data_IF_342318377803
#
_entry.id   IF_342318377803
#
_cell.length_a   1.000
_cell.length_b   1.000
_cell.length_c   1.000
_cell.angle_alpha   90.00
_cell.angle_beta   90.00
_cell.angle_gamma   90.00
#
_symmetry.space_group_name_H-M   'P 1'
#
loop_
_entity.id
_entity.type
_entity.pdbx_description
1 polymer ?
#
# COMPACT_ATOMS: atom_id res chain seq x y z
N UNK A 1 -25.95 -22.59 -10.94
CA UNK A 1 -26.49 -20.97 -9.47
C UNK A 1 -25.70 -20.93 -8.75
N UNK A 2 -24.88 -19.91 -8.51
CA UNK A 2 -23.46 -19.64 -7.62
C UNK A 2 -23.28 -19.75 -6.08
N UNK A 3 -24.58 -19.47 -5.72
CA UNK A 3 -25.02 -19.92 -3.71
C UNK A 3 -24.37 -21.49 -3.99
N UNK A 4 -24.46 -22.34 -4.56
CA UNK A 4 -24.77 -24.11 -4.38
C UNK A 4 -23.32 -24.41 -4.67
N UNK A 5 -22.42 -23.75 -5.23
CA UNK A 5 -21.15 -23.90 -5.16
C UNK A 5 -19.85 -23.40 -4.05
N UNK A 6 -20.68 -22.96 -2.60
CA UNK A 6 -20.04 -22.65 -1.93
C UNK A 6 -19.49 -21.33 -1.68
N UNK A 7 -19.87 -20.13 -3.01
CA UNK A 7 -19.03 -19.09 -3.23
C UNK A 7 -19.55 -18.25 -1.76
N UNK A 8 -18.16 -17.37 -1.53
CA UNK A 8 -18.50 -16.26 -0.06
C UNK A 8 -19.54 -15.62 -0.72
N UNK A 9 -20.26 -15.01 0.59
CA UNK A 9 -21.06 -13.82 0.60
C UNK A 9 -20.60 -12.43 -0.50
N UNK A 10 -19.31 -11.94 -0.19
CA UNK A 10 -18.38 -11.22 -0.71
C UNK A 10 -18.47 -11.53 -2.13
N UNK A 11 -17.96 -12.52 -2.77
CA UNK A 11 -17.87 -13.04 -3.61
C UNK A 11 -18.98 -12.96 -4.58
N UNK A 12 -20.22 -13.78 -4.30
CA UNK A 12 -21.29 -13.14 -4.61
C UNK A 12 -21.88 -12.01 -5.01
N UNK A 13 -21.46 -10.99 -3.84
CA UNK A 13 -21.57 -9.67 -3.94
C UNK A 13 -20.85 -8.87 -5.22
N UNK A 14 -20.38 -8.89 -5.25
CA UNK A 14 -19.05 -8.71 -6.36
C UNK A 14 -19.49 -9.67 -7.84
N UNK A 15 -20.13 -10.52 -8.15
CA UNK A 15 -20.54 -11.27 -9.19
C UNK A 15 -21.69 -10.37 -9.66
N UNK A 16 -22.65 -10.30 -8.49
CA UNK A 16 -24.05 -9.70 -8.89
C UNK A 16 -23.54 -8.42 -9.45
N UNK A 17 -23.10 -7.53 -8.78
CA UNK A 17 -22.37 -6.25 -9.14
C UNK A 17 -21.82 -5.90 -10.69
N UNK A 18 -21.18 -7.12 -10.88
CA UNK A 18 -20.55 -7.00 -12.26
C UNK A 18 -21.53 -6.93 -13.51
N UNK A 19 -22.57 -8.52 -12.56
CA UNK A 19 -23.61 -8.60 -13.83
C UNK A 19 -24.81 -7.42 -14.12
N UNK A 20 -25.04 -7.08 -13.07
CA UNK A 20 -25.66 -5.84 -13.26
C UNK A 20 -25.32 -4.48 -14.36
N UNK A 21 -23.92 -4.45 -14.08
CA UNK A 21 -23.10 -3.40 -15.06
C UNK A 21 -23.35 -4.38 -16.23
N UNK A 22 -23.20 -5.55 -16.54
CA UNK A 22 -23.59 -5.86 -18.36
C UNK A 22 -24.53 -6.11 -18.54
N UNK A 23 -25.96 -6.07 -17.55
CA UNK A 23 -27.22 -5.98 -17.76
C UNK A 23 -27.73 -4.58 -18.19
N UNK A 24 -27.23 -3.84 -17.53
CA UNK A 24 -27.60 -2.60 -17.53
C UNK A 24 -27.01 -1.56 -19.12
N UNK A 25 -25.77 -2.04 -19.14
CA UNK A 25 -25.04 -2.19 -20.36
C UNK A 25 -26.39 -2.71 -21.62
N UNK A 26 -26.24 -3.95 -21.65
CA UNK A 26 -27.19 -4.60 -22.70
C UNK A 26 -28.61 -3.79 -22.88
N UNK A 27 -29.13 -3.70 -22.08
CA UNK A 27 -30.54 -3.43 -22.08
C UNK A 27 -30.74 -1.54 -22.26
N UNK A 28 -29.89 -1.00 -22.04
CA UNK A 28 -29.57 0.40 -22.55
C UNK A 28 -29.02 0.26 -24.31
N UNK A 29 -28.73 -0.63 -24.75
CA UNK A 29 -28.29 -1.07 -26.36
C UNK A 29 -29.20 -2.15 -26.75
N UNK A 30 -30.70 -1.89 -26.45
CA UNK A 30 -31.66 -2.58 -26.85
C UNK A 30 -31.45 -4.02 -26.95
N UNK A 31 -30.02 -4.60 -26.47
CA UNK A 31 -30.52 -6.29 -26.62
C UNK A 31 -31.10 -7.24 -25.78
N UNK A 32 -31.91 -6.54 -24.52
CA UNK A 32 -32.47 -7.17 -23.05
C UNK A 32 -33.51 -6.06 -22.69
N UNK A 33 -34.96 -6.63 -22.54
CA UNK A 33 -35.93 -5.86 -21.98
C UNK A 33 -35.45 -4.62 -20.79
N UNK A 34 -35.07 -5.74 -19.93
CA UNK A 34 -34.76 -5.11 -18.60
C UNK A 34 -33.09 -5.56 -18.49
N UNK A 35 -32.85 -5.27 -16.89
CA UNK A 35 -31.69 -5.60 -16.26
C UNK A 35 -32.94 -6.91 -15.34
N UNK A 36 -32.14 -7.99 -15.07
CA UNK A 36 -33.01 -8.95 -14.89
C UNK A 36 -32.22 -9.32 -12.85
N UNK A 37 -31.40 -8.61 -13.23
CA UNK A 37 -30.77 -8.47 -11.57
C UNK A 37 -31.06 -7.07 -10.59
N UNK A 38 -32.23 -6.89 -11.36
CA UNK A 38 -32.67 -5.27 -10.31
C UNK A 38 -33.57 -6.19 -9.62
N UNK A 39 -33.68 -6.21 -7.63
CA UNK A 39 -34.26 -6.61 -7.06
C UNK A 39 -33.71 -7.80 -6.75
N UNK A 40 -32.63 -8.26 -7.05
CA UNK A 40 -31.46 -9.16 -6.40
C UNK A 40 -30.71 -8.72 -5.60
N UNK A 41 -31.00 -9.49 -4.17
CA UNK A 41 -30.02 -9.03 -3.08
C UNK A 41 -28.70 -9.78 -2.78
N UNK A 42 -27.24 -9.13 -2.76
CA UNK A 42 -26.34 -10.43 -2.52
C UNK A 42 -26.27 -11.09 -1.12
N UNK A 43 -26.10 -11.88 -0.54
CA UNK A 43 -26.38 -12.45 0.68
C UNK A 43 -25.45 -11.48 1.92
N UNK A 44 -25.49 -10.96 2.52
CA UNK A 44 -25.17 -10.34 4.06
C UNK A 44 -23.77 -10.62 4.14
N UNK A 45 -22.11 -10.53 4.00
CA UNK A 45 -21.47 -10.72 4.47
C UNK A 45 -21.15 -10.40 6.20
N UNK A 46 -20.90 -11.12 7.23
CA UNK A 46 -20.03 -10.56 8.57
C UNK A 46 -19.52 -9.50 8.20
N UNK A 47 -19.50 -8.53 8.87
CA UNK A 47 -18.33 -7.09 8.98
C UNK A 47 -17.69 -7.65 10.30
N UNK A 48 -16.05 -8.05 9.97
CA UNK A 48 -15.00 -8.12 10.38
C UNK A 48 -14.07 -6.87 10.24
N UNK A 49 -14.08 -6.47 11.97
CA UNK A 49 -13.34 -5.23 11.86
C UNK A 49 -11.89 -5.45 10.67
N UNK A 50 -11.73 -4.31 10.44
CA UNK A 50 -10.07 -4.48 9.79
C UNK A 50 -8.82 -4.87 11.20
N UNK A 51 -8.36 -5.87 10.35
CA UNK A 51 -7.11 -6.72 11.43
C UNK A 51 -5.95 -5.12 11.28
N UNK A 52 -5.84 -4.85 12.35
CA UNK A 52 -4.23 -3.72 12.13
C UNK A 52 -3.12 -5.03 12.85
N UNK A 53 -1.97 -5.04 12.59
CA UNK A 53 -1.01 -4.97 13.66
C UNK A 53 -0.41 -4.20 14.62
N UNK A 54 0.02 -4.41 15.62
CA UNK A 54 0.20 -3.46 16.75
C UNK A 54 1.81 -2.85 16.30
N UNK A 55 1.78 -1.67 16.98
CA UNK A 55 3.04 -0.78 16.68
C UNK A 55 3.76 -1.79 16.03
N UNK A 56 4.61 -2.58 17.81
CA UNK A 56 5.37 -3.45 18.07
C UNK A 56 5.34 -4.69 16.75
N UNK A 57 4.31 -5.63 16.53
CA UNK A 57 4.22 -6.66 15.45
C UNK A 57 4.62 -5.56 13.83
N UNK A 58 4.09 -4.55 13.67
CA UNK A 58 4.72 -4.01 12.37
C UNK A 58 5.78 -3.38 11.92
N UNK A 59 6.56 -2.73 13.54
CA UNK A 59 8.21 -3.08 14.06
C UNK A 59 9.05 -4.20 13.53
N UNK A 60 8.47 -5.49 14.34
CA UNK A 60 9.15 -6.79 14.04
C UNK A 60 9.20 -7.21 12.48
N UNK A 61 8.07 -6.69 11.99
CA UNK A 61 7.61 -7.41 10.53
C UNK A 61 8.51 -6.70 10.14
N UNK A 62 8.99 -5.50 9.69
CA UNK A 62 9.82 -4.79 8.78
C UNK A 62 11.15 -4.47 9.05
N UNK A 63 11.52 -4.62 10.35
CA UNK A 63 12.83 -4.68 11.01
C UNK A 63 13.53 -6.36 10.87
N UNK A 64 13.18 -7.00 10.02
CA UNK A 64 13.57 -8.85 10.09
C UNK A 64 15.12 -8.47 8.72
N UNK A 65 15.72 -9.37 9.68
CA UNK A 65 17.19 -9.03 8.80
C UNK A 65 17.61 -10.53 7.96
N UNK A 66 17.71 -10.16 6.95
CA UNK A 66 17.89 -11.31 5.51
C UNK A 66 18.99 -10.47 4.71
N UNK A 67 20.07 -10.99 5.07
CA UNK A 67 21.42 -9.81 4.22
C UNK A 67 21.45 -10.89 2.79
N UNK A 68 20.41 -11.36 2.44
CA UNK A 68 20.53 -11.63 1.00
C UNK A 68 19.99 -10.58 0.21
N UNK A 69 20.46 -10.20 -1.44
CA UNK A 69 20.11 -9.33 -2.16
C UNK A 69 18.50 -8.89 -2.11
N UNK A 70 17.74 -10.33 -2.24
CA UNK A 70 16.32 -10.18 -2.15
C UNK A 70 15.66 -10.02 -0.71
N UNK A 71 16.30 -10.10 0.55
CA UNK A 71 15.95 -10.01 1.47
C UNK A 71 16.37 -7.98 1.85
N UNK A 72 17.45 -7.73 1.37
CA UNK A 72 17.30 -6.04 1.42
C UNK A 72 16.22 -5.18 0.81
N UNK A 73 16.28 -5.81 -0.29
CA UNK A 73 14.94 -5.51 -1.28
C UNK A 73 13.47 -5.53 -0.30
N UNK A 74 13.44 -6.61 0.05
CA UNK A 74 12.15 -6.90 0.88
C UNK A 74 11.90 -5.57 2.30
N UNK A 75 12.76 -5.98 2.93
CA UNK A 75 13.40 -4.94 3.68
C UNK A 75 12.86 -3.47 3.80
N UNK A 76 13.36 -3.05 2.53
CA UNK A 76 13.45 -1.49 2.00
C UNK A 76 11.68 -1.27 1.42
N UNK A 77 11.31 -2.67 1.17
CA UNK A 77 10.00 -2.68 0.45
C UNK A 77 8.85 -2.55 1.75
N UNK A 78 8.74 -2.87 2.52
CA UNK A 78 8.29 -3.03 3.49
C UNK A 78 8.08 -1.83 4.70
N UNK A 79 9.50 -1.56 4.84
CA UNK A 79 9.39 -0.47 5.96
C UNK A 79 9.19 0.81 4.92
N UNK A 80 8.71 0.75 3.23
CA UNK A 80 8.25 2.22 2.63
C UNK A 80 6.87 2.18 2.93
N UNK A 81 6.47 0.58 2.61
CA UNK A 81 4.85 0.14 2.69
C UNK A 81 4.22 0.58 4.18
N UNK A 82 5.27 0.40 4.95
CA UNK A 82 4.91 1.22 6.62
C UNK A 82 4.63 2.12 6.83
N UNK A 83 5.70 2.81 6.59
CA UNK A 83 6.52 4.40 6.58
C UNK A 83 5.68 5.37 6.16
N UNK A 84 4.98 5.20 4.86
CA UNK A 84 4.49 5.58 3.92
C UNK A 84 2.95 5.49 3.52
N UNK A 85 2.62 4.73 4.31
CA UNK A 85 0.98 3.85 4.02
C UNK A 85 1.04 3.66 2.61
N UNK A 86 1.76 2.93 1.53
CA UNK A 86 1.75 3.53 -0.15
C UNK A 86 0.35 1.71 -0.41
N UNK A 87 -0.05 2.03 -1.20
CA UNK A 87 -0.91 0.85 -2.17
C UNK A 87 0.10 0.10 -2.71
N UNK A 88 -0.31 -1.11 -2.45
CA UNK A 88 0.74 -2.39 -2.86
C UNK A 88 1.16 -1.60 -4.40
N UNK A 89 -0.09 -1.42 -5.67
CA UNK A 89 0.30 -0.60 -6.96
C UNK A 89 1.37 0.54 -6.80
N UNK A 90 0.84 1.26 -5.85
CA UNK A 90 1.72 2.42 -5.73
C UNK A 90 3.27 2.19 -5.60
N UNK A 91 3.65 1.27 -4.71
CA UNK A 91 4.36 0.94 -4.28
C UNK A 91 5.72 0.40 -5.41
N UNK A 92 4.77 -0.76 -6.29
CA UNK A 92 5.42 -1.65 -7.45
C UNK A 92 5.54 -0.36 -8.31
N UNK A 93 4.88 0.89 -8.27
CA UNK A 93 5.04 1.94 -9.95
C UNK A 93 6.24 2.37 -9.50
N UNK A 94 6.91 2.87 -8.35
CA UNK A 94 7.82 3.60 -7.84
C UNK A 94 8.91 3.31 -8.48
N UNK A 95 9.96 4.70 -9.40
CA UNK A 95 10.95 4.42 -10.18
C UNK A 95 12.42 5.09 -9.55
N UNK A 96 13.15 4.76 -9.47
CA UNK A 96 14.59 5.15 -8.86
C UNK A 96 14.47 6.68 -8.36
N UNK A 97 14.04 7.88 -9.22
CA UNK A 97 13.78 9.35 -8.93
C UNK A 97 12.20 9.47 -8.48
N UNK A 98 11.56 8.47 -7.87
CA UNK A 98 10.27 8.83 -7.13
C UNK A 98 10.28 8.98 -5.44
N UNK A 99 11.72 9.06 -5.18
CA UNK A 99 12.14 9.11 -3.43
C UNK A 99 13.24 10.25 -3.69
N UNK A 100 12.74 11.46 -3.15
CA UNK A 100 13.95 12.15 -2.83
C UNK A 100 14.52 11.94 -1.13
N UNK A 101 15.89 11.73 -1.04
CA UNK A 101 16.52 11.33 0.21
C UNK A 101 16.97 12.16 1.07
N UNK A 102 17.07 13.10 0.85
CA UNK A 102 17.38 14.42 1.12
C UNK A 102 16.07 15.49 1.81
N UNK A 103 14.87 15.59 1.03
CA UNK A 103 13.79 15.64 1.42
C UNK A 103 13.09 14.79 2.55
N UNK A 104 13.15 13.72 2.37
CA UNK A 104 12.26 12.62 2.76
C UNK A 104 10.97 12.21 2.23
N UNK A 105 10.67 12.77 0.95
CA UNK A 105 9.84 12.53 0.13
C UNK A 105 9.56 11.36 -0.82
N UNK A 106 8.40 10.88 -1.21
CA UNK A 106 8.27 9.85 -1.75
C UNK A 106 7.09 10.66 -2.76
N UNK A 107 7.32 10.94 -4.35
CA UNK A 107 6.22 11.10 -5.32
C UNK A 107 5.68 9.99 -5.69
N UNK A 108 4.11 9.88 -5.50
CA UNK A 108 3.43 8.74 -5.82
C UNK A 108 2.20 8.93 -6.90
N UNK A 109 2.17 8.07 -7.99
CA UNK A 109 1.27 8.12 -8.74
C UNK A 109 -0.25 7.67 -8.27
N UNK A 110 -1.44 8.30 -7.61
CA UNK A 110 -2.77 7.48 -7.69
C UNK A 110 -3.56 7.59 -8.67
N UNK A 111 -4.63 6.95 -7.79
CA UNK A 111 -5.53 6.76 -9.04
C UNK A 111 -6.05 8.11 -9.78
N UNK A 112 -6.43 7.65 -11.44
CA UNK A 112 -6.48 9.27 -12.15
C UNK A 112 -5.16 9.66 -12.60
N UNK A 113 -3.96 9.51 -12.90
CA UNK A 113 -3.10 9.56 -12.54
C UNK A 113 -2.42 11.19 -11.65
N UNK A 114 -3.25 11.38 -10.74
CA UNK A 114 -3.10 12.17 -9.87
C UNK A 114 -1.62 12.24 -9.03
N UNK A 115 -0.59 12.92 -9.30
CA UNK A 115 0.09 12.80 -8.52
C UNK A 115 0.11 13.40 -6.51
N UNK A 116 0.92 12.36 -5.72
CA UNK A 116 0.73 13.44 -4.42
C UNK A 116 2.31 12.64 -4.04
N UNK A 117 2.57 13.75 -3.06
CA UNK A 117 4.34 13.66 -1.90
C UNK A 117 3.23 12.90 -0.57
N UNK A 118 4.26 12.07 -0.46
CA UNK A 118 4.12 11.40 1.02
C UNK A 118 5.42 11.15 1.84
N UNK A 119 5.44 11.80 2.99
CA UNK A 119 6.80 11.27 4.01
C UNK A 119 7.25 10.24 4.46
N UNK A 120 8.88 10.07 3.81
CA UNK A 120 9.05 8.51 3.73
C UNK A 120 10.13 8.72 5.01
N UNK A 121 10.26 7.91 5.97
CA UNK A 121 10.89 7.60 7.77
C UNK A 121 12.01 7.72 7.44
N UNK A 122 12.89 7.69 8.23
CA UNK A 122 14.45 7.56 8.42
C UNK A 122 14.93 6.35 8.16
N UNK A 123 13.77 5.57 8.76
CA UNK A 123 14.13 3.63 8.71
C UNK A 123 14.18 3.24 7.26
N UNK A 124 13.02 3.40 6.37
CA UNK A 124 12.99 2.97 4.89
C UNK A 124 13.86 3.59 4.13
N UNK A 125 14.44 4.80 4.21
CA UNK A 125 15.02 5.80 3.73
C UNK A 125 17.14 4.88 3.53
N UNK A 126 16.76 4.36 4.90
CA UNK A 126 18.26 3.28 5.06
C UNK A 126 18.17 2.35 4.81
N UNK A 127 17.11 1.77 4.81
CA UNK A 127 16.91 0.29 3.78
C UNK A 127 17.08 0.62 2.01
N UNK A 128 16.15 1.47 1.66
CA UNK A 128 16.26 1.79 0.38
C UNK A 128 17.75 2.49 0.06
N UNK A 129 18.81 2.71 0.89
CA UNK A 129 20.09 2.92 0.91
C UNK A 129 20.70 1.69 0.85
N UNK A 130 20.15 0.71 1.70
CA UNK A 130 20.81 -0.70 1.52
C UNK A 130 20.54 -1.69 0.41
N UNK A 131 19.19 -1.20 -0.25
CA UNK A 131 18.91 -1.93 -1.15
C UNK A 131 19.75 -1.62 -2.80
N UNK A 132 19.80 -0.45 -2.32
CA UNK A 132 20.48 0.47 -4.08
C UNK A 132 21.55 -0.08 -4.90
N UNK A 133 22.66 -0.55 -4.25
CA UNK A 133 23.36 -1.49 -4.71
C UNK A 133 23.18 -2.68 -5.33
N UNK A 134 22.55 -3.69 -4.45
CA UNK A 134 22.12 -4.71 -4.47
C UNK A 134 20.97 -4.74 -6.12
N UNK A 135 20.20 -3.81 -6.26
CA UNK A 135 19.66 -3.41 -7.45
C UNK A 135 20.26 -3.40 -8.51
N UNK A 136 21.57 -2.53 -8.38
CA UNK A 136 22.05 -2.36 -9.78
C UNK A 136 23.02 -3.70 -10.22
N UNK A 137 23.03 -4.88 -9.33
CA UNK A 137 23.35 -5.83 -9.31
C UNK A 137 22.10 -6.99 -10.41
N UNK A 138 21.19 -6.26 -9.70
CA UNK A 138 20.12 -7.49 -10.44
C UNK A 138 19.14 -6.96 -11.37
N UNK A 139 19.22 -5.65 -11.53
CA UNK A 139 18.59 -4.64 -12.52
C UNK A 139 18.60 -4.95 -14.12
N UNK A 140 17.71 -5.49 -14.96
CA UNK A 140 18.09 -5.41 -16.34
C UNK A 140 18.52 -3.70 -16.59
N UNK A 141 19.45 -3.93 -17.61
CA UNK A 141 19.74 -2.61 -19.12
C UNK A 141 18.24 -1.87 -19.02
N UNK A 142 18.50 -0.55 -18.47
CA UNK A 142 17.02 0.35 -18.65
C UNK A 142 16.01 -0.24 -17.39
N UNK A 143 16.14 -0.71 -16.61
CA UNK A 143 15.13 -0.73 -15.93
C UNK A 143 14.76 -0.03 -14.92
N UNK A 144 13.57 1.20 -14.57
CA UNK A 144 14.10 2.31 -14.31
C UNK A 144 13.15 2.23 -12.51
N UNK A 145 12.47 0.80 -12.65
CA UNK A 145 11.65 0.72 -11.21
C UNK A 145 12.43 0.73 -10.24
N UNK A 146 12.21 1.04 -9.02
CA UNK A 146 13.14 0.98 -7.73
C UNK A 146 12.95 -0.03 -7.22
N UNK A 147 11.91 -1.14 -7.02
CA UNK A 147 11.83 -2.47 -6.44
C UNK A 147 12.04 -3.70 -8.08
N UNK A 148 13.10 -4.35 -8.02
CA UNK A 148 12.89 -5.36 -8.93
C UNK A 148 13.02 -7.35 -8.38
N UNK A 149 12.15 -7.71 -8.82
CA UNK A 149 11.99 -9.20 -8.79
C UNK A 149 13.12 -9.79 -9.46
N UNK A 150 13.55 -11.12 -9.31
CA UNK A 150 14.83 -12.08 -9.26
C UNK A 150 14.98 -12.10 -11.08
N UNK A 151 14.22 -11.52 -11.72
CA UNK A 151 14.37 -11.75 -13.01
C UNK A 151 14.50 -10.31 -13.84
N UNK A 152 15.06 -9.26 -12.55
CA UNK A 152 15.70 -8.17 -13.17
C UNK A 152 14.76 -7.04 -13.28
N UNK A 153 13.62 -7.23 -13.48
CA UNK A 153 12.40 -6.64 -14.28
C UNK A 153 11.84 -5.87 -12.37
N UNK A 154 10.44 -5.13 -12.79
CA UNK A 154 9.90 -4.49 -11.96
C UNK A 154 9.13 -5.21 -11.29
N UNK A 155 8.90 -5.35 -10.02
CA UNK A 155 8.34 -6.29 -9.21
C UNK A 155 7.23 -6.34 -9.36
N UNK A 156 6.05 -7.24 -9.66
CA UNK A 156 4.70 -7.45 -9.82
C UNK A 156 4.10 -7.11 -7.77
N UNK A 157 2.72 -7.00 -8.06
CA UNK A 157 1.87 -6.91 -7.00
C UNK A 157 1.98 -8.41 -6.65
N UNK A 158 1.81 -9.16 -6.94
CA UNK A 158 0.98 -10.70 -6.58
C UNK A 158 2.54 -11.06 -5.56
N UNK A 159 3.73 -10.81 -6.35
CA UNK A 159 5.08 -11.32 -5.79
C UNK A 159 5.48 -10.66 -4.42
N UNK A 160 4.99 -9.25 -4.35
CA UNK A 160 4.85 -8.39 -2.97
C UNK A 160 3.99 -8.82 -1.63
N UNK A 161 2.77 -9.52 -2.66
CA UNK A 161 1.58 -10.34 -1.43
C UNK A 161 2.44 -11.56 -1.07
N UNK A 162 3.27 -12.02 -1.99
CA UNK A 162 3.80 -13.55 -1.79
C UNK A 162 4.98 -13.55 0.02
N UNK A 163 5.41 -12.65 -0.82
CA UNK A 163 6.86 -11.87 -0.33
C UNK A 163 6.69 -11.47 1.43
N UNK A 164 5.68 -10.84 1.40
CA UNK A 164 4.89 -10.37 3.05
C UNK A 164 4.33 -11.41 3.94
N UNK A 165 3.81 -12.19 3.24
CA UNK A 165 3.49 -13.78 4.02
C UNK A 165 4.43 -14.37 4.48
N UNK A 166 5.78 -14.61 3.92
CA UNK A 166 6.59 -15.23 3.95
C UNK A 166 7.33 -14.44 4.81
N UNK A 167 7.46 -13.18 4.90
CA UNK A 167 7.94 -12.55 6.27
C UNK A 167 7.35 -12.35 7.81
N UNK A 168 6.14 -12.74 7.44
CA UNK A 168 4.42 -12.46 8.63
C UNK A 168 5.26 -13.75 9.31
N UNK A 169 5.35 -15.20 8.70
CA UNK A 169 5.81 -16.49 9.00
C UNK A 169 6.86 -16.46 9.71
N UNK A 170 8.26 -15.68 8.79
CA UNK A 170 9.27 -15.52 9.74
C UNK A 170 9.00 -14.99 11.19
N UNK A 171 8.66 -13.73 10.88
CA UNK A 171 8.03 -12.87 12.35
C UNK A 171 7.45 -13.87 13.27
N UNK A 172 6.94 -14.80 13.15
CA UNK A 172 6.39 -15.13 14.16
C UNK A 172 4.65 -14.70 14.26
N UNK A 173 4.56 -14.07 13.30
CA UNK A 173 2.80 -13.42 13.27
C UNK A 173 2.02 -14.65 13.07
N UNK A 174 1.08 -14.69 13.99
CA UNK A 174 0.44 -15.72 13.89
C UNK A 174 -1.15 -15.16 12.82
N UNK A 175 -1.24 -13.74 12.12
CA UNK A 175 -2.55 -12.81 11.66
C UNK A 175 -1.70 -13.50 9.89
N UNK A 176 -2.68 -13.23 9.04
CA UNK A 176 -2.47 -13.35 7.31
C UNK A 176 -2.33 -11.74 6.93
N UNK A 177 -0.76 -11.42 7.10
CA UNK A 177 -0.37 -10.38 7.13
C UNK A 177 -0.42 -10.08 5.46
N UNK A 178 -1.06 -9.07 4.80
CA UNK A 178 -1.42 -8.21 3.41
C UNK A 178 -0.95 -7.07 3.44
N UNK A 179 -0.51 -6.16 2.01
CA UNK A 179 -0.32 -4.87 2.48
C UNK A 179 -0.79 -4.11 2.49
N UNK A 180 -2.35 -4.37 2.40
CA UNK A 180 -3.38 -3.54 3.24
C UNK A 180 -3.36 -3.31 4.63
N UNK A 181 -2.98 -4.47 5.37
CA UNK A 181 -2.85 -4.54 6.59
C UNK A 181 -1.59 -3.40 7.08
N UNK A 182 -0.43 -3.38 6.19
CA UNK A 182 0.29 -2.36 6.98
C UNK A 182 -0.63 -0.96 6.55
N UNK A 183 -0.86 -0.61 5.46
CA UNK A 183 -1.31 0.69 5.36
C UNK A 183 -2.26 1.24 6.13
N UNK A 184 -2.93 0.03 6.59
CA UNK A 184 -3.94 0.43 8.13
C UNK A 184 -3.57 0.51 9.06
N UNK A 185 -2.02 -0.53 9.53
CA UNK A 185 -1.74 -0.11 10.85
C UNK A 185 -0.84 1.08 10.39
N UNK A 186 -0.24 1.67 9.51
CA UNK A 186 0.20 3.12 9.32
C UNK A 186 -0.51 4.20 9.13
N UNK A 187 -2.59 3.88 9.06
CA UNK A 187 -3.42 5.21 9.39
C UNK A 187 -3.96 5.06 10.50
N UNK A 188 -4.39 3.66 11.32
CA UNK A 188 -4.05 3.66 12.61
C UNK A 188 -3.43 3.93 13.55
N UNK A 189 -2.06 4.15 13.67
CA UNK A 189 -0.94 4.51 14.23
C UNK A 189 -0.91 5.93 13.89
N UNK A 190 -0.97 6.50 12.90
CA UNK A 190 -0.57 8.22 13.02
C UNK A 190 -1.69 8.81 13.05
N UNK A 191 -2.59 8.18 13.41
CA UNK A 191 -4.05 8.63 13.94
C UNK A 191 -4.04 8.81 15.14
N UNK A 192 -3.51 7.77 15.78
CA UNK A 192 -3.60 7.58 17.03
C UNK A 192 -3.08 8.06 17.89
N UNK A 193 -1.79 8.46 17.06
CA UNK A 193 -0.60 9.81 18.10
C UNK A 193 -0.49 11.16 17.84
N UNK A 194 -0.98 11.31 16.55
CA UNK A 194 -1.28 12.38 15.85
C UNK A 194 -2.79 12.98 16.54
N UNK A 195 -3.79 12.39 16.53
CA UNK A 195 -4.67 12.81 16.42
C UNK A 195 -5.43 13.78 15.28
N UNK A 196 -4.87 13.74 14.49
CA UNK A 196 -4.76 14.47 13.15
C UNK A 196 -5.76 13.40 11.78
N UNK A 197 -7.03 13.44 11.28
CA UNK A 197 -7.60 12.92 10.76
C UNK A 197 -7.35 13.33 9.12
N UNK A 198 -7.44 13.96 9.28
CA UNK A 198 -7.65 15.29 7.92
C UNK A 198 -6.09 14.98 6.65
N UNK A 199 -4.63 15.17 7.95
CA UNK A 199 -3.83 14.92 7.44
C UNK A 199 -3.36 13.33 7.30
N UNK A 200 -3.85 12.24 7.87
CA UNK A 200 -3.69 10.77 7.58
C UNK A 200 -4.52 11.23 6.01
N UNK A 201 -5.65 11.04 6.14
CA UNK A 201 -6.53 11.16 4.38
C UNK A 201 -5.61 11.69 3.83
N UNK A 202 -5.57 12.81 3.78
CA UNK A 202 -4.37 13.36 2.87
C UNK A 202 -3.27 12.58 2.64
N UNK A 203 -2.54 12.25 3.38
CA UNK A 203 -1.39 11.48 3.40
C UNK A 203 -1.46 9.63 2.34
N UNK A 204 -2.78 8.79 2.81
CA UNK A 204 -3.69 8.02 1.95
C UNK A 204 -3.78 8.35 0.56
N UNK A 205 -4.17 9.64 0.56
CA UNK A 205 -4.59 10.09 -0.74
C UNK A 205 -6.35 9.30 -1.13
N UNK A 206 -6.89 9.86 -0.16
CA UNK A 206 -8.29 9.70 -0.39
C UNK A 206 -9.59 10.36 -1.30
N UNK A 207 -10.10 10.28 -2.60
CA UNK A 207 -10.73 10.91 -2.79
C UNK A 207 -11.86 11.72 -2.85
N UNK A 208 -12.38 11.74 -1.19
CA UNK A 208 -13.32 11.95 -1.01
C UNK A 208 -13.89 13.66 -0.59
N UNK A 209 -12.83 14.21 -0.44
CA UNK A 209 -12.63 15.09 0.42
C UNK A 209 -11.39 16.04 -1.17
N UNK A 210 -10.97 15.97 -1.47
CA UNK A 210 -10.21 16.64 -2.76
C UNK A 210 -10.74 17.08 -3.98
N UNK A 211 -11.72 18.06 -3.66
CA UNK A 211 -11.56 18.96 -4.80
C UNK A 211 -10.02 19.54 -5.19
N UNK A 212 -9.33 19.26 -6.38
CA UNK A 212 -8.40 20.08 -7.11
C UNK A 212 -7.28 20.49 -6.42
N UNK A 213 -7.04 20.30 -5.02
CA UNK A 213 -5.91 21.03 -4.45
C UNK A 213 -4.53 20.76 -4.73
N UNK A 214 -3.31 21.95 -5.72
CA UNK A 214 -2.79 21.96 -5.76
C UNK A 214 -2.28 22.05 -4.26
N UNK A 215 -1.42 20.36 -3.65
CA UNK A 215 -0.23 20.63 -2.99
C UNK A 215 0.47 21.59 -3.27
N UNK A 216 0.54 22.71 -1.97
CA UNK A 216 1.73 23.54 -1.90
C UNK A 216 2.56 23.09 -1.29
N UNK A 217 4.07 23.72 -1.34
CA UNK A 217 5.35 22.86 -0.27
C UNK A 217 4.66 23.09 1.59
N UNK A 218 3.86 24.43 1.61
CA UNK A 218 3.52 24.46 2.70
C UNK A 218 2.27 23.25 3.48
N UNK A 219 1.52 22.66 2.49
CA UNK A 219 0.77 21.47 3.48
C UNK A 219 1.52 20.06 3.35
N UNK A 220 2.44 20.18 2.68
CA UNK A 220 3.67 18.92 2.91
C UNK A 220 4.27 19.67 4.11
N UNK A 221 4.96 20.45 4.45
CA UNK A 221 5.69 21.23 5.57
C UNK A 221 4.55 20.19 6.87
N UNK A 222 3.64 20.64 7.19
CA UNK A 222 2.45 20.12 8.03
C UNK A 222 2.20 18.90 8.22
N UNK A 223 1.95 18.09 7.35
CA UNK A 223 1.89 16.84 6.65
C UNK A 223 3.06 16.13 7.33
N UNK A 224 4.33 16.61 7.50
CA UNK A 224 5.87 15.77 7.66
C UNK A 224 5.81 16.23 9.12
N UNK A 225 5.33 17.30 9.58
CA UNK A 225 5.46 17.76 11.32
C UNK A 225 4.24 16.77 11.60
N UNK A 226 3.18 16.50 11.19
CA UNK A 226 2.63 15.23 11.92
C UNK A 226 3.03 14.14 12.10
N UNK A 227 3.86 13.84 11.19
CA UNK A 227 4.61 11.93 10.86
C UNK A 227 5.14 11.89 11.33
N UNK A 228 6.44 12.87 11.65
CA UNK A 228 7.16 13.08 12.44
C UNK A 228 7.19 13.07 14.19
N UNK A 229 6.40 13.92 14.51
CA UNK A 229 5.49 13.62 15.92
C UNK A 229 4.87 12.03 15.80
N UNK A 230 4.56 11.42 15.19
CA UNK A 230 3.32 10.65 15.40
C UNK A 230 3.93 8.96 14.53
N UNK A 231 4.57 9.00 13.98
CA UNK A 231 5.06 8.13 13.39
C UNK A 231 6.14 6.90 13.88
N UNK A 232 6.11 5.80 14.30
CA UNK A 232 7.49 5.10 14.98
C UNK A 232 8.56 4.59 13.84
N UNK A 233 8.65 5.47 12.80
CA UNK A 233 9.63 5.30 11.96
C UNK A 233 10.18 5.85 11.42
N UNK A 234 9.85 7.18 11.80
CA UNK A 234 9.70 8.88 10.97
C UNK A 234 11.03 9.29 10.99
N UNK A 235 11.97 8.86 12.34
CA UNK A 235 13.04 9.40 13.17
C UNK A 235 13.96 8.51 12.51
N UNK A 236 15.27 9.29 11.77
CA UNK A 236 16.33 8.26 11.48
C UNK A 236 17.25 7.70 12.73
N UNK A 237 17.04 6.17 13.00
CA UNK A 237 17.91 6.21 14.15
C UNK A 237 19.43 6.88 14.22
N UNK A 238 19.65 7.76 15.22
CA UNK A 238 20.73 8.31 15.83
C UNK A 238 22.06 7.44 15.23
N UNK A 239 23.30 7.68 14.62
CA UNK A 239 24.14 6.35 14.97
C UNK A 239 24.77 6.20 16.28
N UNK A 240 24.88 4.89 16.38
CA UNK A 240 25.51 4.70 17.65
C UNK A 240 27.13 5.34 18.36
N UNK A 241 27.48 5.97 18.92
CA UNK A 241 28.60 6.39 19.36
C UNK A 241 29.63 5.22 18.88
#
# INVERSE_FOLDING_TARGET
MLHGKGLSPRSLARALSSWRGIYDWLARAGAVPANPCVGVRAPRAPKRLPQTLSPDEAVALVSLDDDSPLGRRDRALFELAYSSGLRVSELTGLDLGSIDAATGEARVLGKGSKTRIVPVGGAALAAIAAWLPERIKLARAGESALFVGATGRRLAPREVQRRIKRWAAVAGLAVDVHPHMLRHSFASHVLQSSGDLRAVQEMLGHASIASTQVYTHLDFQHLARVYDAAHPRARRAKPKP
#
